data_IF_266072154746
#
_entry.id   IF_266072154746
#
_cell.length_a   1.000
_cell.length_b   1.000
_cell.length_c   1.000
_cell.angle_alpha   90.00
_cell.angle_beta   90.00
_cell.angle_gamma   90.00
#
_symmetry.space_group_name_H-M   'P 1'
#
loop_
_entity.id
_entity.type
_entity.pdbx_description
1 polymer ?
#
# COMPACT_ATOMS: atom_id res chain seq x y z
N UNK A 1 11.48 -26.00 3.54
CA UNK A 1 10.88 -25.30 3.43
C UNK A 1 9.45 -25.49 4.31
N UNK A 2 9.50 -24.30 5.77
CA UNK A 2 8.47 -24.27 6.92
C UNK A 2 6.71 -24.29 6.52
N UNK A 3 6.59 -23.49 5.78
CA UNK A 3 5.15 -22.68 5.89
C UNK A 3 4.35 -22.79 4.72
N UNK A 4 4.26 -22.54 3.62
CA UNK A 4 4.13 -22.36 2.35
C UNK A 4 4.58 -23.84 1.46
N UNK A 5 3.39 -24.71 0.61
CA UNK A 5 3.64 -25.76 0.03
C UNK A 5 3.20 -25.60 -1.39
N UNK A 6 2.36 -24.31 -1.28
CA UNK A 6 1.37 -24.53 -2.56
C UNK A 6 1.27 -22.72 -2.68
N UNK A 7 2.99 -22.42 -3.79
CA UNK A 7 2.18 -21.09 -4.18
C UNK A 7 1.35 -20.43 -5.24
N UNK A 8 0.49 -21.42 -5.46
CA UNK A 8 -0.61 -21.03 -6.02
C UNK A 8 -1.52 -19.93 -5.29
N UNK A 9 -1.85 -20.25 -4.10
CA UNK A 9 -1.79 -19.71 -2.66
C UNK A 9 -1.79 -17.72 -2.78
N UNK A 10 -0.87 -17.80 -3.46
CA UNK A 10 -0.37 -16.09 -3.29
C UNK A 10 -0.44 -15.62 -5.04
N UNK A 11 -1.15 -16.22 -5.50
CA UNK A 11 -1.72 -15.57 -6.53
C UNK A 11 -2.98 -15.54 -6.53
N UNK A 12 -4.05 -14.14 -6.73
CA UNK A 12 -5.44 -14.12 -7.11
C UNK A 12 -5.91 -14.83 -8.37
N UNK A 13 -6.61 -15.63 -8.61
CA UNK A 13 -7.15 -16.53 -9.65
C UNK A 13 -7.65 -15.69 -10.52
N UNK A 14 -8.46 -14.14 -9.96
CA UNK A 14 -8.52 -13.23 -11.18
C UNK A 14 -7.51 -11.86 -11.53
N UNK A 15 -6.45 -12.32 -11.34
CA UNK A 15 -5.19 -11.68 -11.88
C UNK A 15 -3.94 -12.71 -11.52
N UNK A 16 -3.88 -14.00 -12.21
CA UNK A 16 -2.78 -14.76 -12.59
C UNK A 16 -1.82 -14.46 -12.91
N UNK A 17 -1.50 -13.29 -13.51
CA UNK A 17 -0.16 -12.63 -14.45
C UNK A 17 0.43 -11.89 -13.03
N UNK A 18 0.27 -12.02 -12.00
CA UNK A 18 1.12 -11.09 -10.69
C UNK A 18 0.97 -12.30 -9.71
N UNK A 19 2.11 -11.84 -8.74
CA UNK A 19 2.15 -12.30 -7.13
C UNK A 19 1.51 -11.05 -6.34
N UNK A 20 1.13 -11.45 -5.55
CA UNK A 20 0.66 -10.67 -4.27
C UNK A 20 1.94 -9.49 -3.87
N UNK A 21 1.74 -8.43 -4.16
CA UNK A 21 2.42 -7.54 -4.02
C UNK A 21 2.03 -6.37 -2.84
N UNK A 22 2.31 -6.76 -1.18
CA UNK A 22 1.57 -5.64 -0.83
C UNK A 22 2.44 -4.00 -0.97
N UNK A 23 2.01 -2.89 -0.90
CA UNK A 23 2.30 -1.73 -1.28
C UNK A 23 2.48 -1.28 0.14
N UNK A 24 3.59 -0.42 0.34
CA UNK A 24 4.00 0.30 1.92
C UNK A 24 3.11 1.81 1.45
N UNK A 25 2.60 2.44 2.01
CA UNK A 25 2.50 3.83 2.86
C UNK A 25 3.26 4.67 2.87
N UNK A 26 4.71 4.68 1.24
CA UNK A 26 5.83 5.74 1.88
C UNK A 26 5.52 6.90 1.36
N UNK A 27 4.45 7.29 0.76
CA UNK A 27 4.57 8.44 0.67
C UNK A 27 4.54 9.61 1.74
N UNK A 28 3.39 9.03 2.53
CA UNK A 28 2.77 9.59 4.11
C UNK A 28 3.74 9.41 5.33
N UNK A 29 4.14 8.21 5.11
CA UNK A 29 4.95 7.56 6.49
C UNK A 29 6.61 7.92 6.49
N UNK A 30 6.86 7.94 4.85
CA UNK A 30 8.54 8.20 5.35
C UNK A 30 8.90 9.80 4.12
N UNK A 31 8.79 10.25 3.08
CA UNK A 31 8.67 10.91 1.94
C UNK A 31 8.08 12.07 2.31
N UNK A 32 7.27 12.50 2.59
CA UNK A 32 6.63 13.41 3.13
C UNK A 32 6.70 14.06 4.74
N UNK A 33 6.46 13.14 5.45
CA UNK A 33 6.95 12.90 6.57
C UNK A 33 7.78 14.10 7.72
N UNK A 34 8.69 14.31 6.99
CA UNK A 34 9.78 15.32 7.47
C UNK A 34 9.68 16.64 6.79
N UNK A 35 9.01 16.61 5.75
CA UNK A 35 9.15 17.96 4.89
C UNK A 35 8.23 17.41 3.60
N UNK A 36 7.17 18.90 3.41
CA UNK A 36 6.34 19.29 2.40
C UNK A 36 7.37 19.30 1.06
N UNK A 37 8.23 19.70 0.61
CA UNK A 37 9.00 19.29 -0.39
C UNK A 37 9.35 17.50 -0.59
N UNK A 38 9.32 16.93 0.75
CA UNK A 38 9.79 15.53 0.73
C UNK A 38 11.46 15.01 0.35
N UNK A 39 11.22 13.70 0.33
CA UNK A 39 12.82 13.35 0.12
C UNK A 39 12.75 11.71 0.30
N UNK A 40 13.88 11.33 -0.48
CA UNK A 40 14.47 9.88 0.09
C UNK A 40 15.69 9.94 0.94
N UNK A 41 15.36 9.28 2.05
CA UNK A 41 16.68 8.76 3.14
C UNK A 41 16.08 9.46 3.93
N UNK A 42 15.19 10.57 4.99
CA UNK A 42 15.01 11.14 5.52
C UNK A 42 14.79 10.05 6.65
N UNK A 43 14.53 8.84 6.64
CA UNK A 43 13.91 8.13 7.53
C UNK A 43 12.46 7.89 7.17
N UNK A 44 11.76 7.67 8.56
CA UNK A 44 10.27 7.39 8.60
C UNK A 44 9.94 7.74 9.77
N UNK A 45 8.24 8.17 9.56
CA UNK A 45 7.52 8.89 10.82
C UNK A 45 7.71 8.19 12.43
N UNK A 46 8.06 8.45 13.17
CA UNK A 46 8.29 7.43 14.58
C UNK A 46 7.02 6.87 14.93
N UNK A 47 6.64 5.85 15.34
CA UNK A 47 5.65 5.42 15.46
C UNK A 47 3.94 6.40 16.95
N UNK A 48 5.14 6.85 17.97
CA UNK A 48 4.69 7.45 19.07
C UNK A 48 4.32 8.81 18.04
N UNK A 49 4.06 9.46 16.69
CA UNK A 49 3.86 10.84 16.39
C UNK A 49 2.44 10.08 15.37
N UNK A 50 2.52 9.18 15.20
CA UNK A 50 1.44 8.50 14.48
C UNK A 50 0.02 8.84 15.32
N UNK A 51 -0.78 9.92 14.68
CA UNK A 51 -2.14 10.62 16.06
C UNK A 51 -3.21 9.15 15.81
N UNK A 52 -3.09 8.34 15.12
CA UNK A 52 -4.86 7.65 15.09
C UNK A 52 -4.04 6.26 14.02
N UNK A 53 -3.03 4.97 14.98
CA UNK A 53 -2.57 3.88 14.30
C UNK A 53 -3.63 3.21 13.99
N UNK A 54 -4.63 2.95 14.44
CA UNK A 54 -6.00 2.31 13.84
C UNK A 54 -6.16 2.55 12.24
N UNK A 55 -6.21 3.61 12.45
CA UNK A 55 -7.01 4.57 11.03
C UNK A 55 -6.18 5.06 9.95
N UNK A 56 -4.34 4.89 10.52
CA UNK A 56 -3.23 5.61 9.42
C UNK A 56 -3.32 3.68 8.31
N UNK A 57 -3.24 3.28 7.56
CA UNK A 57 -2.88 2.47 6.62
C UNK A 57 -0.91 2.36 6.11
N UNK A 58 -0.91 1.21 6.69
CA UNK A 58 0.44 1.09 6.59
C UNK A 58 1.37 0.55 5.33
N UNK A 59 0.04 -1.32 4.77
CA UNK A 59 0.61 -1.49 4.04
C UNK A 59 -0.77 -2.16 3.41
N UNK A 60 -1.28 -2.14 1.82
CA UNK A 60 -2.32 -2.12 1.12
C UNK A 60 -1.79 -3.05 0.06
N UNK A 61 -2.69 -3.72 0.12
CA UNK A 61 -2.82 -4.63 -1.98
C UNK A 61 -2.25 -3.52 -2.96
N UNK A 62 -1.26 -3.90 -3.50
CA UNK A 62 -0.58 -3.36 -4.59
C UNK A 62 0.22 -3.36 -5.88
N UNK A 63 0.43 -3.24 -6.90
CA UNK A 63 0.57 -4.36 -8.24
C UNK A 63 0.96 -3.68 -9.32
N UNK A 64 0.71 -3.69 -10.22
CA UNK A 64 1.64 -2.65 -11.77
C UNK A 64 1.79 -1.33 -11.38
N UNK A 65 2.74 -0.82 -11.31
CA UNK A 65 2.46 0.47 -11.18
C UNK A 65 3.61 1.08 -12.42
N UNK A 66 3.66 2.30 -12.79
CA UNK A 66 4.39 2.96 -13.39
C UNK A 66 5.37 3.75 -12.89
N UNK A 67 7.11 3.17 -12.90
CA UNK A 67 8.15 3.86 -12.46
C UNK A 67 8.40 5.12 -13.00
N UNK A 68 9.19 5.70 -13.06
CA UNK A 68 9.76 7.02 -12.85
C UNK A 68 10.66 6.83 -14.53
N UNK A 69 11.10 6.14 -14.67
CA UNK A 69 11.94 5.98 -16.56
C UNK A 69 10.62 5.81 -17.15
N UNK A 70 9.60 5.55 -16.84
CA UNK A 70 7.68 5.71 -17.63
C UNK A 70 7.97 4.41 -17.99
N UNK A 71 8.47 3.35 -17.49
CA UNK A 71 7.92 1.59 -17.55
C UNK A 71 7.50 1.33 -16.61
N UNK A 72 6.25 0.18 -16.85
CA UNK A 72 5.69 -0.65 -16.19
C UNK A 72 6.66 -1.64 -14.69
N UNK A 73 6.44 -1.28 -13.97
CA UNK A 73 6.87 -2.31 -12.62
C UNK A 73 5.97 -3.07 -12.14
N UNK A 74 5.92 -4.48 -11.80
CA UNK A 74 4.88 -5.58 -11.55
C UNK A 74 5.49 -5.80 -10.26
N UNK A 75 6.22 -5.17 -9.75
CA UNK A 75 6.57 -5.35 -8.16
C UNK A 75 5.86 -4.99 -7.37
N UNK A 76 6.10 -4.89 -6.01
CA UNK A 76 6.07 -4.18 -4.69
C UNK A 76 5.71 -2.64 -5.22
N UNK A 77 4.62 -2.15 -4.65
CA UNK A 77 4.39 -0.77 -5.13
C UNK A 77 5.16 0.02 -3.95
N UNK A 78 6.54 1.03 -3.83
CA UNK A 78 7.04 1.60 -2.37
C UNK A 78 6.04 2.71 -2.29
N UNK A 79 5.55 2.86 -2.95
CA UNK A 79 4.54 4.29 -2.66
C UNK A 79 3.12 4.07 -3.31
N UNK A 80 2.35 3.79 -1.90
CA UNK A 80 1.26 3.81 -2.29
C UNK A 80 0.04 5.40 -1.30
N UNK A 81 -0.46 5.60 -2.85
CA UNK A 81 -1.49 6.92 -2.40
C UNK A 81 -2.90 6.76 -2.54
N UNK A 82 -3.78 7.94 -2.16
CA UNK A 82 -5.03 7.85 -2.33
C UNK A 82 -5.70 7.89 -3.46
N UNK A 83 -4.95 7.91 -4.36
CA UNK A 83 -5.49 7.64 -6.11
C UNK A 83 -6.24 6.28 -6.30
N UNK A 84 -6.83 6.59 -7.17
CA UNK A 84 -7.52 5.26 -7.81
C UNK A 84 -7.51 4.90 -9.37
N UNK A 85 -7.85 3.64 -9.88
CA UNK A 85 -7.77 2.94 -11.13
C UNK A 85 -8.23 4.47 -12.13
N UNK A 86 -7.87 4.53 -12.84
CA UNK A 86 -6.35 4.04 -13.20
C UNK A 86 -5.38 4.99 -13.46
N UNK A 87 -5.11 5.74 -11.87
CA UNK A 87 -4.17 6.48 -11.83
C UNK A 87 -3.20 5.46 -11.16
N UNK A 88 -1.59 6.42 -10.79
CA UNK A 88 -0.74 5.79 -10.57
C UNK A 88 -0.65 5.44 -9.05
N UNK A 89 0.04 4.00 -8.30
CA UNK A 89 0.01 4.27 -6.78
C UNK A 89 -1.10 3.88 -6.46
N UNK A 90 -2.14 3.38 -6.61
CA UNK A 90 -3.44 2.95 -6.20
C UNK A 90 -3.34 2.09 -5.41
N UNK A 91 -4.74 1.76 -4.85
CA UNK A 91 -4.82 0.17 -3.60
C UNK A 91 -5.47 -0.74 -4.78
N UNK A 92 -5.18 -1.58 -4.80
CA UNK A 92 -5.97 -3.33 -5.64
C UNK A 92 -6.96 -3.62 -5.31
N UNK A 93 -8.14 -3.90 -5.48
CA UNK A 93 -9.03 -4.35 -4.74
C UNK A 93 -9.25 -5.77 -5.09
N UNK A 94 -8.05 -6.48 -5.38
CA UNK A 94 -8.16 -7.96 -6.14
C UNK A 94 -8.86 -8.96 -5.34
N UNK A 95 -9.33 -8.95 -3.77
CA UNK A 95 -9.56 -10.07 -3.51
C UNK A 95 -11.26 -9.83 -2.85
N UNK A 96 -11.66 -10.03 -3.76
CA UNK A 96 -13.28 -9.93 -4.00
C UNK A 96 -14.00 -8.53 -4.21
N UNK A 97 -13.56 -7.87 -4.57
CA UNK A 97 -13.42 -6.43 -4.61
C UNK A 97 -13.19 -5.69 -3.19
N UNK A 98 -12.48 -6.21 -2.54
CA UNK A 98 -11.68 -5.31 -1.10
C UNK A 98 -10.09 -5.87 -1.23
N UNK A 99 -9.67 -4.56 -0.48
CA UNK A 99 -8.12 -5.11 -0.33
C UNK A 99 -7.86 -5.13 0.94
N UNK A 100 -6.65 -6.23 1.12
CA UNK A 100 -6.25 -6.36 2.55
C UNK A 100 -5.39 -5.16 2.86
N UNK A 101 -5.63 -5.07 4.16
CA UNK A 101 -4.88 -3.65 4.61
C UNK A 101 -4.45 -3.60 5.96
N UNK A 102 -2.95 -3.39 6.02
CA UNK A 102 -2.58 -3.56 7.34
C UNK A 102 -2.37 -2.22 7.96
N UNK A 103 -2.41 -1.76 9.37
CA UNK A 103 -2.79 -0.48 9.88
C UNK A 103 -1.75 -0.81 10.67
N UNK A 104 -1.12 1.03 10.98
CA UNK A 104 0.07 1.34 12.19
C UNK A 104 0.06 0.83 13.35
N UNK A 105 -1.04 0.42 13.96
CA UNK A 105 -1.13 -0.42 15.23
C UNK A 105 -1.39 -2.01 15.57
N UNK A 106 -1.00 -2.43 13.94
CA UNK A 106 -0.42 -3.95 13.80
C UNK A 106 -1.74 -4.38 13.14
N UNK A 107 -2.76 -3.82 13.51
CA UNK A 107 -3.75 -4.92 12.81
C UNK A 107 -4.01 -5.16 11.58
N UNK A 108 -5.02 -6.17 11.05
CA UNK A 108 -5.37 -6.03 9.38
C UNK A 108 -6.89 -6.47 9.31
N UNK A 109 -7.64 -5.96 7.94
CA UNK A 109 -9.02 -5.49 7.95
C UNK A 109 -8.78 -5.92 6.17
N UNK A 110 -9.96 -6.43 5.41
CA UNK A 110 -10.43 -6.18 4.35
C UNK A 110 -11.48 -4.68 3.93
N UNK A 111 -10.88 -4.12 3.03
CA UNK A 111 -11.62 -3.17 2.45
C UNK A 111 -11.96 -2.60 1.39
N UNK A 112 -13.04 -1.94 1.47
CA UNK A 112 -13.73 -1.59 0.07
C UNK A 112 -13.33 -0.23 -0.55
N UNK A 113 -13.23 -0.03 -2.22
CA UNK A 113 -12.69 1.11 -2.46
C UNK A 113 -12.23 2.44 -2.03
N UNK A 114 -13.66 2.81 -1.39
CA UNK A 114 -13.77 4.34 -0.70
C UNK A 114 -13.14 4.15 0.61
N UNK A 115 -13.00 3.21 1.07
CA UNK A 115 -12.08 3.17 2.20
C UNK A 115 -10.64 3.65 1.85
N UNK A 116 -10.24 2.66 1.49
CA UNK A 116 -8.68 2.23 0.91
C UNK A 116 -7.94 3.71 -0.01
N UNK A 117 -8.73 4.11 -0.59
CA UNK A 117 -8.37 5.57 -1.93
C UNK A 117 -8.92 6.93 -0.89
N UNK A 118 -9.20 7.31 0.58
CA UNK A 118 -9.52 8.33 0.92
C UNK A 118 -8.38 8.84 1.28
N UNK A 119 -7.90 10.06 0.96
CA UNK A 119 -6.83 10.74 1.67
C UNK A 119 -6.72 10.88 3.33
N UNK A 120 -7.57 10.77 4.04
CA UNK A 120 -7.69 10.08 5.42
C UNK A 120 -7.36 9.55 5.77
N UNK A 121 -7.18 8.40 5.08
CA UNK A 121 -6.36 7.04 5.74
C UNK A 121 -4.78 6.56 5.48
N UNK A 122 -4.42 7.65 4.50
CA UNK A 122 -3.03 7.69 4.20
C UNK A 122 -2.42 8.94 4.95
N UNK A 123 -3.14 10.01 6.17
CA UNK A 123 -2.41 11.37 6.21
C UNK A 123 -2.55 10.48 8.06
N UNK A 124 -1.59 11.35 8.61
CA UNK A 124 -1.45 11.34 10.17
C UNK A 124 -2.10 12.18 10.45
N UNK A 125 -2.79 12.66 10.42
CA UNK A 125 -4.18 13.73 10.63
C UNK A 125 -5.82 14.05 10.44
#
# INVERSE_FOLDING_TARGET
>A
QPYIKNTQLLICPSWSSYTLGYGWNYSTLTYYWHSSTGGYGYGGCPIGEIKSPAETVLLADSGAHQVSSGGWSNGMTYVITYARNPNNYFVYLRHNETANVAFCDGHAKAHNEGYVTNPANFDLN
#
